data_IF_987590198178
#
_entry.id   IF_987590198178
#
_cell.length_a   1.000
_cell.length_b   1.000
_cell.length_c   1.000
_cell.angle_alpha   90.00
_cell.angle_beta   90.00
_cell.angle_gamma   90.00
#
_symmetry.space_group_name_H-M   'P 1'
#
loop_
_entity.id
_entity.type
_entity.pdbx_description
1 polymer ?
#
# COMPACT_ATOMS: atom_id res chain seq x y z
N UNK A 1 4.32 2.69 -19.48
CA UNK A 1 5.06 3.62 -18.72
C UNK A 1 5.34 2.80 -16.99
N UNK A 2 6.50 2.75 -16.76
CA UNK A 2 6.90 2.03 -15.81
C UNK A 2 6.77 3.27 -14.60
N UNK A 3 5.98 3.37 -13.35
CA UNK A 3 6.41 3.92 -12.44
C UNK A 3 6.28 4.01 -11.33
N UNK A 4 7.27 4.44 -10.10
CA UNK A 4 7.16 3.91 -8.77
C UNK A 4 6.34 3.68 -7.97
N UNK A 5 6.30 2.67 -7.22
CA UNK A 5 5.25 2.57 -6.16
C UNK A 5 5.34 1.97 -4.98
N UNK A 6 4.95 2.67 -3.90
CA UNK A 6 4.88 1.92 -2.38
C UNK A 6 3.84 1.39 -1.99
N UNK A 7 3.61 0.21 -2.35
CA UNK A 7 2.39 -1.07 -2.29
C UNK A 7 2.26 -1.49 -0.77
N UNK A 8 1.01 -2.07 -0.48
CA UNK A 8 1.33 -3.06 0.60
C UNK A 8 1.67 -4.70 -0.31
N UNK A 9 2.10 -6.07 0.63
CA UNK A 9 2.07 -6.77 -0.19
C UNK A 9 0.52 -7.71 -0.28
N UNK A 10 0.19 -8.84 -0.94
CA UNK A 10 -0.83 -9.00 -0.92
C UNK A 10 -1.78 -9.56 0.74
N UNK A 11 -0.99 -9.65 1.48
CA UNK A 11 -1.45 -9.86 3.06
C UNK A 11 -1.41 -8.50 3.65
N UNK A 12 -0.81 -7.39 3.40
CA UNK A 12 -1.59 -6.10 3.60
C UNK A 12 -0.09 -6.18 4.86
N UNK A 13 0.73 -7.07 5.49
CA UNK A 13 1.72 -7.27 6.29
C UNK A 13 2.84 -6.60 6.26
N UNK A 14 3.25 -5.83 4.60
CA UNK A 14 4.72 -5.84 4.52
C UNK A 14 4.37 -4.67 3.37
N UNK A 15 5.54 -3.78 2.91
CA UNK A 15 5.95 -2.96 2.06
C UNK A 15 6.43 -3.19 1.30
N UNK A 16 6.24 -2.95 -0.68
CA UNK A 16 6.91 -3.50 -1.67
C UNK A 16 6.97 -2.09 -2.33
N UNK A 17 8.20 -1.85 -3.00
CA UNK A 17 8.90 -1.02 -3.71
C UNK A 17 8.64 -0.89 -4.84
N UNK A 18 7.61 -1.00 -5.56
CA UNK A 18 8.04 -1.93 -7.17
C UNK A 18 8.16 -0.83 -8.19
N UNK A 19 8.16 -0.97 -9.55
CA UNK A 19 8.00 -0.19 -10.77
C UNK A 19 7.07 -0.94 -11.56
N UNK A 20 5.96 -0.17 -11.84
CA UNK A 20 4.86 -1.07 -12.30
C UNK A 20 4.06 -0.41 -13.27
N UNK A 21 3.10 -0.42 -14.27
CA UNK A 21 1.44 0.95 -14.75
C UNK A 21 1.09 1.02 -13.40
N UNK A 22 0.83 2.43 -13.85
CA UNK A 22 -0.37 2.56 -12.48
C UNK A 22 -1.63 2.09 -12.97
N UNK A 23 -2.14 1.84 -12.06
CA UNK A 23 -3.88 1.77 -11.83
C UNK A 23 -5.04 2.44 -10.83
N UNK A 24 -6.33 2.44 -11.40
CA UNK A 24 -6.86 3.14 -10.40
C UNK A 24 -7.27 2.09 -9.18
N UNK A 25 -7.27 2.88 -8.13
CA UNK A 25 -7.72 1.88 -6.68
C UNK A 25 -9.16 2.53 -6.29
N UNK A 26 -10.04 1.39 -6.40
CA UNK A 26 -11.23 1.96 -5.84
C UNK A 26 -11.58 1.66 -4.41
N UNK A 27 -12.77 1.91 -3.74
CA UNK A 27 -13.42 1.46 -2.99
C UNK A 27 -12.83 1.47 -2.08
N UNK A 28 -11.87 2.84 -1.62
CA UNK A 28 -11.24 2.87 -0.43
C UNK A 28 -10.70 2.25 0.10
N UNK A 29 -9.75 1.34 -0.63
CA UNK A 29 -9.15 0.37 -0.79
C UNK A 29 -7.38 1.06 -0.49
N UNK A 30 -6.44 0.07 0.26
CA UNK A 30 -5.35 0.36 -0.11
C UNK A 30 -4.68 -0.39 -1.32
N UNK A 31 -3.58 0.03 -1.80
CA UNK A 31 -3.46 -0.65 -3.02
C UNK A 31 -2.00 -1.61 -2.58
N UNK A 32 -2.00 -2.89 -3.25
CA UNK A 32 -0.85 -3.68 -3.15
C UNK A 32 -0.63 -4.34 -4.30
N UNK A 33 0.48 -4.98 -4.08
CA UNK A 33 1.32 -5.67 -5.25
C UNK A 33 1.25 -6.65 -5.09
N UNK A 34 0.75 -7.95 -5.91
CA UNK A 34 0.90 -9.61 -5.80
C UNK A 34 2.04 -9.93 -7.15
N UNK A 35 3.01 -10.36 -6.41
CA UNK A 35 3.97 -11.24 -7.28
C UNK A 35 3.17 -12.30 -7.95
N UNK A 36 2.61 -12.97 -7.90
CA UNK A 36 1.71 -14.02 -8.71
C UNK A 36 1.30 -13.75 -9.94
N UNK A 37 0.44 -12.36 -9.74
CA UNK A 37 -0.14 -11.80 -11.18
C UNK A 37 0.73 -10.35 -11.10
N UNK A 38 1.87 -9.80 -11.46
CA UNK A 38 2.47 -9.26 -10.80
C UNK A 38 1.66 -7.92 -11.17
N UNK A 39 0.72 -7.57 -10.93
CA UNK A 39 0.26 -5.92 -11.11
C UNK A 39 -0.31 -5.51 -9.75
N UNK A 40 -0.88 -4.13 -9.55
CA UNK A 40 -1.04 -3.59 -8.68
C UNK A 40 -2.59 -3.50 -8.71
N UNK A 41 -3.31 -3.92 -7.17
CA UNK A 41 -4.44 -3.83 -7.32
C UNK A 41 -5.19 -3.57 -5.63
N UNK A 42 -6.51 -3.44 -5.81
CA UNK A 42 -7.06 -3.11 -4.19
C UNK A 42 -6.37 -4.52 -3.29
N UNK A 43 -5.98 -3.84 -1.94
CA UNK A 43 -6.05 -4.82 -1.03
C UNK A 43 -7.24 -4.78 -0.36
N UNK A 44 -7.40 -5.69 0.60
CA UNK A 44 -8.41 -6.35 1.62
C UNK A 44 -8.68 -5.07 2.56
N UNK A 45 -7.32 -4.50 2.71
CA UNK A 45 -7.33 -3.36 3.79
C UNK A 45 -7.95 -2.13 3.66
N UNK A 46 -8.81 -1.12 4.22
CA UNK A 46 -9.23 0.06 3.82
C UNK A 46 -8.23 0.90 4.71
N UNK A 47 -8.67 2.30 3.46
CA UNK A 47 -7.38 3.48 3.56
C UNK A 47 -8.09 4.63 4.62
N UNK A 48 -9.12 4.18 5.35
CA UNK A 48 -9.75 4.64 6.07
C UNK A 48 -9.15 4.68 7.65
N UNK A 49 -9.38 5.31 8.22
CA UNK A 49 -8.24 5.93 9.66
C UNK A 49 -9.91 7.16 10.37
N UNK A 50 -10.01 7.77 11.47
CA UNK A 50 -10.44 8.65 12.37
C UNK A 50 -10.31 9.73 11.64
N UNK A 51 -9.23 10.04 11.14
CA UNK A 51 -8.84 11.70 10.79
C UNK A 51 -8.65 11.96 9.06
N UNK A 52 -8.64 10.69 8.48
CA UNK A 52 -8.18 11.19 6.69
C UNK A 52 -8.63 9.64 6.47
N UNK A 53 -9.42 9.90 5.34
CA UNK A 53 -10.11 8.66 4.61
C UNK A 53 -9.64 8.89 3.11
N UNK A 54 -9.11 7.71 2.47
CA UNK A 54 -8.76 8.13 1.26
C UNK A 54 -10.22 8.66 -0.09
N UNK A 55 -10.32 9.14 -1.35
CA UNK A 55 -11.62 8.87 -1.67
C UNK A 55 -11.98 7.93 -2.62
N UNK A 56 -13.07 7.69 -2.99
CA UNK A 56 -13.78 6.34 -3.51
C UNK A 56 -12.83 6.22 -4.50
N UNK A 57 -11.46 6.65 -5.29
CA UNK A 57 -10.40 6.17 -5.79
C UNK A 57 -9.49 7.11 -6.08
N UNK A 58 -8.42 6.50 -6.37
CA UNK A 58 -7.24 7.31 -6.74
C UNK A 58 -6.46 6.68 -7.65
N UNK A 59 -5.24 7.41 -8.05
CA UNK A 59 -4.14 6.70 -8.54
C UNK A 59 -3.01 5.88 -8.25
N UNK A 60 -2.76 4.50 -8.04
CA UNK A 60 -1.82 3.97 -7.43
C UNK A 60 -0.98 4.41 -7.08
N UNK A 61 -0.11 5.43 -8.14
CA UNK A 61 1.31 6.40 -7.56
C UNK A 61 0.94 7.27 -6.62
N UNK A 62 -0.45 7.67 -6.34
CA UNK A 62 -0.94 8.42 -4.97
C UNK A 62 -0.84 7.30 -3.74
N UNK A 63 -0.82 6.49 -3.68
CA UNK A 63 -0.86 5.05 -2.83
C UNK A 63 -0.15 6.21 -1.27
N UNK A 64 0.71 6.37 -1.63
CA UNK A 64 1.72 7.08 -0.43
C UNK A 64 1.56 8.32 0.24
N UNK A 65 -0.11 8.74 -0.14
CA UNK A 65 -0.67 10.24 0.74
C UNK A 65 -1.64 9.30 1.56
N UNK A 66 -1.72 7.83 1.66
CA UNK A 66 -2.67 7.46 2.37
C UNK A 66 -1.94 6.75 3.58
N UNK A 67 -1.50 7.53 4.63
CA UNK A 67 -0.81 6.75 5.76
C UNK A 67 -1.25 5.36 6.34
N UNK A 68 -2.73 5.66 6.53
CA UNK A 68 -3.48 4.93 7.33
C UNK A 68 -3.41 3.42 6.46
N UNK A 69 -2.35 3.06 5.41
CA UNK A 69 -2.32 1.76 4.89
C UNK A 69 -1.27 1.53 5.21
N UNK A 70 -0.04 2.61 5.82
CA UNK A 70 0.85 1.69 6.28
C UNK A 70 1.22 1.63 8.12
N UNK A 71 0.04 2.37 8.56
CA UNK A 71 0.36 2.19 9.83
C UNK A 71 -0.19 0.69 10.42
N UNK A 72 -0.64 0.17 9.81
CA UNK A 72 -1.56 -1.56 10.05
C UNK A 72 0.29 -2.21 9.85
N UNK A 73 1.37 -2.02 9.11
CA UNK A 73 2.62 -2.58 8.99
C UNK A 73 2.94 -2.41 10.07
N UNK A 74 3.21 -1.00 10.49
CA UNK A 74 3.80 -0.42 11.67
C UNK A 74 3.80 -1.21 12.81
N UNK A 75 2.43 -1.37 13.02
CA UNK A 75 1.98 -1.91 14.09
C UNK A 75 2.24 -3.35 14.13
N UNK A 76 2.25 -4.51 12.89
CA UNK A 76 2.95 -5.46 12.75
C UNK A 76 4.22 -5.40 13.33
N UNK A 77 5.07 -4.76 12.69
CA UNK A 77 6.36 -4.30 13.07
C UNK A 77 7.21 -4.06 14.54
N UNK A 78 5.87 -3.29 15.32
CA UNK A 78 6.67 -2.82 16.49
C UNK A 78 6.66 -4.35 17.11
N UNK A 79 5.74 -5.43 16.87
CA UNK A 79 6.21 -6.59 17.46
C UNK A 79 7.26 -7.71 17.36
N UNK A 80 7.85 -7.18 16.24
CA UNK A 80 8.98 -8.05 16.15
C UNK A 80 10.60 -7.09 15.89
N UNK A 81 11.24 -7.32 17.12
CA UNK A 81 12.69 -6.97 16.32
C UNK A 81 13.41 -7.92 15.51
N UNK A 82 13.46 -7.20 14.10
CA UNK A 82 14.55 -7.16 13.69
C UNK A 82 14.25 -6.60 11.49
N UNK A 83 14.65 -5.76 11.50
CA UNK A 83 14.87 -5.43 9.87
C UNK A 83 13.85 -5.86 9.16
N UNK A 84 13.20 -5.69 7.81
CA UNK A 84 13.31 -4.19 7.40
C UNK A 84 12.28 -3.26 7.16
N UNK A 85 12.53 -2.01 7.90
CA UNK A 85 11.69 -1.13 7.51
C UNK A 85 11.96 -0.85 5.91
N UNK A 86 11.40 -0.88 5.13
CA UNK A 86 11.63 -0.66 3.80
C UNK A 86 10.87 0.64 4.07
N UNK A 87 11.53 1.83 3.98
CA UNK A 87 10.73 2.92 4.31
C UNK A 87 10.64 3.44 2.89
N UNK A 88 9.08 3.31 2.51
CA UNK A 88 8.56 3.91 1.40
C UNK A 88 9.11 5.80 1.82
N UNK A 89 10.13 6.24 1.38
CA UNK A 89 10.46 7.25 1.55
C UNK A 89 9.93 8.60 0.50
#
# INVERSE_FOLDING_TARGET
>A
MFLYHCVLNADGTKLLEVCAPYKYIYGQKCAEFDPGGPIIQENSNTCSNASVSCPGFYISTDAHKYQSCYDIVQIIAGNETTYESTNCK
#
